data_IF_852724337008
#
_entry.id   IF_852724337008
#
_cell.length_a   1.000
_cell.length_b   1.000
_cell.length_c   1.000
_cell.angle_alpha   90.00
_cell.angle_beta   90.00
_cell.angle_gamma   90.00
#
_symmetry.space_group_name_H-M   'P 1'
#
loop_
_entity.id
_entity.type
_entity.pdbx_description
1 polymer ?
#
# COMPACT_ATOMS: atom_id res chain seq x y z
N UNK A 1 11.53 -26.03 -33.00
CA UNK A 1 10.55 -25.71 -31.25
C UNK A 1 11.35 -25.37 -30.31
N UNK A 2 11.29 -23.84 -30.58
CA UNK A 2 11.90 -23.65 -29.08
C UNK A 2 11.27 -23.77 -27.73
N UNK A 3 11.88 -24.79 -27.13
CA UNK A 3 11.26 -25.07 -25.63
C UNK A 3 11.26 -23.82 -24.66
N UNK A 4 10.27 -22.71 -24.49
CA UNK A 4 10.12 -21.55 -23.51
C UNK A 4 10.38 -22.47 -22.44
N UNK A 5 11.37 -21.59 -22.01
CA UNK A 5 12.14 -21.70 -20.27
C UNK A 5 11.03 -21.88 -19.25
N UNK A 6 10.83 -22.42 -18.59
CA UNK A 6 10.48 -21.99 -17.08
C UNK A 6 10.70 -20.55 -16.83
N UNK A 7 11.83 -20.78 -16.70
CA UNK A 7 12.37 -18.99 -16.48
C UNK A 7 11.47 -17.70 -17.15
N UNK A 8 11.21 -18.06 -18.39
CA UNK A 8 10.80 -16.87 -19.37
C UNK A 8 8.94 -16.78 -19.38
N UNK A 9 8.33 -18.49 -18.91
CA UNK A 9 7.10 -18.18 -18.44
C UNK A 9 6.62 -17.43 -17.09
N UNK A 10 7.74 -17.45 -15.92
CA UNK A 10 7.73 -16.87 -14.93
C UNK A 10 7.74 -15.27 -15.10
N UNK A 11 8.51 -15.25 -15.61
CA UNK A 11 8.70 -13.63 -16.49
C UNK A 11 7.75 -12.94 -17.03
N UNK A 12 7.28 -13.72 -17.93
CA UNK A 12 5.93 -13.36 -19.03
C UNK A 12 5.01 -13.57 -18.11
N UNK A 13 4.18 -14.02 -16.96
CA UNK A 13 3.52 -14.45 -15.70
C UNK A 13 3.36 -12.58 -14.92
N UNK A 14 4.58 -13.03 -14.41
CA UNK A 14 4.85 -11.58 -13.60
C UNK A 14 4.78 -10.26 -14.23
N UNK A 15 5.39 -9.82 -15.92
CA UNK A 15 4.57 -8.87 -16.24
C UNK A 15 3.49 -8.66 -16.80
N UNK A 16 2.46 -9.85 -16.68
CA UNK A 16 0.84 -9.52 -16.90
C UNK A 16 0.58 -8.99 -15.79
N UNK A 17 0.80 -9.85 -14.36
CA UNK A 17 0.25 -8.77 -13.22
C UNK A 17 0.66 -7.65 -13.06
N UNK A 18 2.13 -7.11 -13.41
CA UNK A 18 2.06 -5.63 -13.69
C UNK A 18 0.86 -5.22 -14.15
N UNK A 19 1.24 -5.33 -15.48
CA UNK A 19 0.18 -4.87 -16.69
C UNK A 19 -1.09 -4.53 -16.02
N UNK A 20 -1.87 -5.85 -15.35
CA UNK A 20 -3.13 -6.04 -14.93
C UNK A 20 -3.37 -4.78 -13.39
N UNK A 21 -2.37 -5.24 -12.79
CA UNK A 21 -2.37 -4.53 -11.67
C UNK A 21 -2.60 -2.46 -11.65
N UNK A 22 -1.73 -2.12 -13.10
CA UNK A 22 -1.90 -0.58 -13.77
C UNK A 22 -2.68 -0.25 -14.24
N UNK A 23 -3.43 -1.34 -15.24
CA UNK A 23 -4.71 -1.52 -15.85
C UNK A 23 -5.93 -1.10 -14.77
N UNK A 24 -5.67 -1.95 -13.12
CA UNK A 24 -6.50 -2.17 -12.56
C UNK A 24 -6.94 -0.67 -11.87
N UNK A 25 -5.77 0.00 -11.47
CA UNK A 25 -5.54 1.19 -10.67
C UNK A 25 -6.25 2.70 -11.74
N UNK A 26 -5.74 2.56 -13.54
CA UNK A 26 -6.34 3.10 -13.90
C UNK A 26 -7.62 2.95 -14.19
N UNK A 27 -8.74 1.82 -13.82
CA UNK A 27 -9.96 1.98 -13.70
C UNK A 27 -10.90 2.72 -12.41
N UNK A 28 -10.24 2.05 -10.93
CA UNK A 28 -10.23 2.70 -9.93
C UNK A 28 -10.96 4.36 -10.43
N UNK A 29 -10.37 4.95 -11.48
CA UNK A 29 -10.76 6.60 -11.08
C UNK A 29 -12.01 6.52 -12.15
N UNK A 30 -12.73 5.11 -12.48
CA UNK A 30 -13.87 5.36 -13.55
C UNK A 30 -14.60 5.00 -12.93
N UNK A 31 -14.61 3.73 -11.27
CA UNK A 31 -15.31 3.29 -11.61
C UNK A 31 -14.73 3.26 -9.55
N UNK A 32 -15.55 4.70 -8.82
CA UNK A 32 -15.45 5.13 -7.58
C UNK A 32 -15.61 3.54 -6.18
N UNK A 33 -16.21 2.91 -6.80
CA UNK A 33 -16.37 1.21 -5.73
C UNK A 33 -15.53 0.54 -5.49
N UNK A 34 -14.21 0.66 -7.18
CA UNK A 34 -13.10 -0.17 -6.86
C UNK A 34 -12.31 0.69 -5.41
N UNK A 35 -11.67 0.05 -5.06
CA UNK A 35 -10.45 0.75 -3.97
C UNK A 35 -8.96 1.13 -4.55
N UNK A 36 -8.26 1.43 -4.67
CA UNK A 36 -6.64 2.04 -5.47
C UNK A 36 -5.82 1.18 -4.56
N UNK A 37 -6.22 0.07 -3.86
CA UNK A 37 -4.86 -0.86 -3.41
C UNK A 37 -3.67 -0.38 -2.40
N UNK A 38 -3.62 1.23 -2.18
CA UNK A 38 -3.31 1.88 -1.19
C UNK A 38 -3.02 1.49 0.25
N UNK A 39 -4.11 0.82 0.79
CA UNK A 39 -4.17 0.17 2.08
C UNK A 39 -3.04 -0.88 1.80
N UNK A 40 -3.59 -1.59 1.06
CA UNK A 40 -2.52 -3.42 0.66
C UNK A 40 -1.43 -2.63 0.56
N UNK A 41 -0.72 -2.09 -0.23
CA UNK A 41 0.45 -1.90 -0.56
C UNK A 41 1.20 -1.69 0.03
N UNK A 42 0.59 -0.46 1.02
CA UNK A 42 1.33 0.35 2.52
C UNK A 42 1.59 -1.06 2.97
N UNK A 43 0.15 -1.65 3.76
CA UNK A 43 0.24 -2.37 4.54
C UNK A 43 1.07 -3.76 4.30
N UNK A 44 1.00 -4.55 2.83
CA UNK A 44 2.76 -4.97 2.41
C UNK A 44 4.05 -4.89 2.84
N UNK A 45 4.13 -3.60 2.29
CA UNK A 45 5.51 -2.69 2.78
C UNK A 45 5.81 -2.91 4.44
N UNK A 46 5.09 -2.64 4.98
CA UNK A 46 5.16 -2.65 6.65
C UNK A 46 5.51 -3.86 6.87
N UNK A 47 5.12 -5.17 6.32
CA UNK A 47 4.84 -6.40 6.77
C UNK A 47 6.53 -6.83 6.29
N UNK A 48 6.26 -6.55 5.25
CA UNK A 48 7.85 -7.19 4.59
C UNK A 48 9.17 -6.19 5.14
N UNK A 49 8.94 -4.94 5.43
CA UNK A 49 10.29 -4.10 5.82
C UNK A 49 10.71 -4.67 7.70
N UNK A 50 9.72 -4.87 8.31
CA UNK A 50 9.68 -5.16 9.69
C UNK A 50 10.36 -6.98 9.57
N UNK A 51 10.07 -7.56 8.52
CA UNK A 51 10.26 -8.46 8.30
C UNK A 51 12.01 -9.16 8.12
N UNK A 52 12.03 -7.69 7.20
CA UNK A 52 13.57 -7.75 6.91
C UNK A 52 14.37 -6.92 8.05
N UNK A 53 13.85 -6.56 9.17
CA UNK A 53 14.88 -6.01 10.35
C UNK A 53 14.84 -7.13 11.31
N UNK A 54 13.73 -8.16 11.36
CA UNK A 54 14.15 -9.38 11.96
C UNK A 54 14.66 -10.58 11.83
N UNK A 55 14.98 -10.46 10.57
CA UNK A 55 15.44 -11.58 9.43
C UNK A 55 16.96 -10.74 9.04
N UNK A 56 17.04 -10.12 8.77
CA UNK A 56 18.22 -9.22 8.22
C UNK A 56 18.28 -9.96 6.40
N UNK A 57 16.91 -10.19 6.32
CA UNK A 57 16.90 -10.77 4.81
C UNK A 57 16.83 -9.47 3.49
N UNK A 58 17.26 -9.27 2.32
CA UNK A 58 17.64 -8.46 1.52
C UNK A 58 15.85 -8.11 0.79
N UNK A 59 15.36 -7.18 0.51
CA UNK A 59 14.09 -7.01 -0.17
C UNK A 59 14.22 -7.41 -1.39
N UNK A 60 12.17 -8.28 -1.72
CA UNK A 60 12.30 -8.67 -2.63
C UNK A 60 12.32 -7.65 -3.76
N UNK A 61 12.20 -7.84 -4.76
CA UNK A 61 11.44 -6.96 -5.92
C UNK A 61 10.28 -6.49 -5.58
N UNK A 62 9.13 -7.60 -5.32
CA UNK A 62 7.68 -7.33 -4.95
C UNK A 62 7.54 -6.35 -3.97
N UNK A 63 8.72 -5.11 -2.92
CA UNK A 63 8.50 -4.25 -2.19
C UNK A 63 9.13 -3.35 -3.36
N UNK A 64 9.67 -3.25 -3.99
CA UNK A 64 10.25 -2.43 -4.82
C UNK A 64 8.79 -2.00 -5.92
N UNK A 65 8.53 -2.97 -6.30
CA UNK A 65 7.32 -2.51 -7.23
C UNK A 65 6.21 -2.42 -6.62
N UNK A 66 6.07 -2.12 -5.24
CA UNK A 66 5.14 -1.65 -4.44
C UNK A 66 5.33 -0.52 -3.83
N UNK A 67 6.35 0.12 -3.70
CA UNK A 67 6.66 1.43 -3.77
C UNK A 67 6.56 1.86 -5.40
N UNK A 68 6.72 1.42 -6.17
CA UNK A 68 6.73 2.30 -7.67
C UNK A 68 4.99 2.56 -7.81
N UNK A 69 4.44 1.20 -7.05
CA UNK A 69 2.91 0.90 -7.47
C UNK A 69 1.74 2.09 -6.76
N UNK A 70 2.20 2.36 -5.19
CA UNK A 70 2.06 3.31 -4.43
C UNK A 70 1.90 4.93 -5.11
N UNK A 71 3.05 4.95 -5.51
CA UNK A 71 3.64 6.38 -6.06
C UNK A 71 2.90 6.26 -7.85
N UNK A 72 2.20 5.15 -8.31
CA UNK A 72 1.60 5.55 -9.60
C UNK A 72 0.06 6.02 -9.10
N UNK A 73 -0.57 5.23 -7.87
CA UNK A 73 -1.50 5.15 -7.31
C UNK A 73 -2.42 6.63 -6.80
N UNK A 74 -1.19 7.46 -5.88
CA UNK A 74 -0.79 8.99 -5.46
C UNK A 74 -1.53 9.64 -6.99
N UNK A 75 -0.67 9.70 -8.11
CA UNK A 75 -0.45 10.31 -8.90
C UNK A 75 -1.95 10.19 -9.62
N UNK A 76 -2.65 9.27 -9.45
CA UNK A 76 -4.09 9.33 -10.16
C UNK A 76 -4.85 9.08 -9.55
N UNK A 77 -4.94 9.54 -7.93
CA UNK A 77 -5.92 9.67 -7.06
C UNK A 77 -6.11 11.34 -6.80
N UNK A 78 -4.48 12.15 -7.12
CA UNK A 78 -4.92 13.49 -6.94
C UNK A 78 -4.20 13.72 -5.31
N UNK A 79 -3.26 12.75 -5.31
CA UNK A 79 -2.38 12.96 -4.23
C UNK A 79 -1.04 13.68 -4.74
N UNK A 80 -0.14 14.48 -3.54
CA UNK A 80 0.94 14.68 -3.59
C UNK A 80 2.34 13.39 -4.01
N UNK A 81 2.96 13.50 -4.76
CA UNK A 81 4.36 13.01 -5.37
C UNK A 81 4.65 12.59 -3.89
N UNK A 82 4.87 11.25 -3.53
CA UNK A 82 5.63 10.75 -2.30
C UNK A 82 4.73 10.96 -0.99
N UNK A 83 3.42 11.36 -0.85
CA UNK A 83 2.94 11.51 0.11
C UNK A 83 3.07 10.11 1.16
N UNK A 84 2.36 8.99 0.40
CA UNK A 84 2.77 7.59 0.68
C UNK A 84 4.23 7.28 1.32
N UNK A 85 4.67 7.67 1.11
CA UNK A 85 6.28 7.32 1.07
C UNK A 85 6.54 7.83 2.55
N UNK A 86 6.35 9.09 2.46
CA UNK A 86 6.30 9.46 3.93
C UNK A 86 5.78 9.56 5.23
N UNK A 87 3.75 9.26 4.61
CA UNK A 87 3.35 8.38 5.47
C UNK A 87 3.77 7.05 6.16
N UNK A 88 5.01 6.32 5.27
CA UNK A 88 5.14 4.87 5.25
C UNK A 88 6.21 5.05 6.23
N UNK A 89 7.10 6.51 6.34
CA UNK A 89 8.31 6.62 6.87
C UNK A 89 8.13 7.22 8.61
N UNK A 90 6.72 7.77 8.77
CA UNK A 90 6.19 8.64 9.68
C UNK A 90 5.64 6.90 10.46
N UNK A 91 5.04 6.24 9.94
CA UNK A 91 3.96 5.06 10.43
C UNK A 91 4.81 4.28 10.39
N UNK A 92 6.50 4.11 10.12
CA UNK A 92 7.45 3.02 10.49
C UNK A 92 7.79 3.34 11.65
N UNK A 93 8.67 4.73 11.72
CA UNK A 93 9.30 5.35 12.67
C UNK A 93 8.85 5.57 13.90
N UNK A 94 7.42 5.81 14.42
CA UNK A 94 6.53 6.78 15.17
C UNK A 94 5.60 5.58 15.86
N UNK A 95 5.37 5.07 15.44
CA UNK A 95 4.19 4.00 15.35
C UNK A 95 3.90 2.31 15.57
N UNK A 96 4.81 2.06 14.85
CA UNK A 96 5.18 0.71 14.62
C UNK A 96 5.30 -0.29 15.27
N UNK A 97 6.69 0.03 16.04
CA UNK A 97 6.70 -0.41 17.79
C UNK A 97 6.21 -0.74 18.68
N UNK A 98 5.45 0.62 18.88
CA UNK A 98 4.53 0.75 20.34
C UNK A 98 3.17 -0.13 19.45
N UNK A 99 2.70 -0.32 18.15
CA UNK A 99 1.43 -1.00 17.69
C UNK A 99 2.19 -2.99 18.08
N UNK A 100 2.99 -2.73 17.94
CA UNK A 100 3.83 -4.60 18.08
C UNK A 100 3.90 -4.75 19.65
N UNK A 101 4.19 -3.70 20.48
CA UNK A 101 4.26 -3.93 21.90
C UNK A 101 3.08 -4.40 22.36
N UNK A 102 1.97 -2.82 21.91
CA UNK A 102 0.68 -2.59 22.81
C UNK A 102 -0.66 -3.87 22.21
N UNK A 103 -0.53 -4.40 20.64
CA UNK A 103 -1.52 -4.63 20.31
C UNK A 103 -1.25 -6.36 19.55
N UNK A 104 -2.13 -7.57 20.65
CA UNK A 104 -1.58 -8.20 20.45
C UNK A 104 -2.15 -9.39 18.97
N UNK A 105 -3.89 -8.78 18.90
CA UNK A 105 -4.59 -9.14 17.96
C UNK A 105 -4.16 -8.60 16.50
N UNK A 106 -3.64 -9.87 15.72
CA UNK A 106 -2.98 -9.91 13.97
C UNK A 106 -3.74 -9.10 13.29
N UNK A 107 -5.38 -9.42 13.39
CA UNK A 107 -6.63 -8.77 12.46
C UNK A 107 -6.64 -7.75 12.70
N UNK A 108 -6.45 -6.92 13.82
CA UNK A 108 -6.75 -5.83 14.30
C UNK A 108 -5.50 -4.56 13.80
N UNK A 109 -4.36 -5.47 13.78
CA UNK A 109 -3.06 -4.63 13.20
C UNK A 109 -3.04 -4.48 11.84
N UNK A 110 -3.81 -5.60 10.79
CA UNK A 110 -3.76 -5.39 9.58
C UNK A 110 -4.91 -4.10 9.22
N UNK A 111 -6.22 -4.42 9.77
CA UNK A 111 -6.85 -2.79 10.11
C UNK A 111 -6.67 -1.62 10.40
N UNK A 112 -5.28 -1.96 11.13
CA UNK A 112 -5.07 -0.53 11.47
C UNK A 112 -3.74 0.19 10.35
N UNK A 113 -3.21 -1.20 9.68
CA UNK A 113 -2.09 -1.01 8.67
C UNK A 113 -2.50 -0.16 7.41
N UNK A 114 -4.13 -1.07 7.34
CA UNK A 114 -4.53 -0.26 5.70
C UNK A 114 -5.12 0.97 6.27
N UNK A 115 -5.82 1.25 7.11
CA UNK A 115 -6.16 2.48 7.94
C UNK A 115 -5.23 4.07 7.95
N UNK A 116 -4.14 3.29 8.34
CA UNK A 116 -3.21 4.21 8.60
C UNK A 116 -2.43 4.64 7.11
N UNK A 117 -2.41 3.26 5.93
CA UNK A 117 -2.22 3.70 4.71
C UNK A 117 -2.77 5.19 3.98
N UNK A 118 -4.13 5.01 4.40
CA UNK A 118 -5.30 6.04 3.80
C UNK A 118 -4.92 7.54 4.14
N UNK A 119 -5.24 7.31 5.92
CA UNK A 119 -5.08 8.42 6.60
C UNK A 119 -4.23 9.55 7.02
N UNK A 120 -2.84 8.53 6.97
CA UNK A 120 -1.37 9.25 7.06
C UNK A 120 -1.27 9.62 5.38
N UNK A 121 -1.53 9.25 5.12
CA UNK A 121 -1.38 9.90 3.19
C UNK A 121 -1.87 10.91 3.26
N UNK A 122 -3.01 11.21 3.14
CA UNK A 122 -3.90 12.05 3.29
C UNK A 122 -3.57 13.28 4.47
N UNK A 123 -3.34 13.16 5.26
CA UNK A 123 -2.66 14.29 6.23
C UNK A 123 -1.26 14.43 5.50
N UNK A 124 0.06 13.55 4.95
CA UNK A 124 0.57 14.34 4.53
C UNK A 124 0.58 14.67 3.34
N UNK A 125 -0.30 14.32 2.64
CA UNK A 125 -1.12 15.23 1.24
C UNK A 125 -1.66 16.59 1.41
N UNK A 126 -2.36 17.03 2.59
CA UNK A 126 -2.76 18.16 3.45
C UNK A 126 -1.96 18.68 4.06
N UNK A 127 -0.68 18.60 4.29
CA UNK A 127 0.24 19.23 4.61
C UNK A 127 0.88 20.05 3.38
N UNK A 128 1.24 18.81 2.74
CA UNK A 128 1.53 19.79 1.35
C UNK A 128 0.65 20.63 0.74
N UNK A 129 -0.49 20.39 0.10
CA UNK A 129 -1.31 20.98 -0.10
C UNK A 129 -1.35 22.44 0.37
N UNK A 130 -1.50 22.38 2.31
CA UNK A 130 -0.90 23.82 3.08
C UNK A 130 -0.02 24.78 2.85
N UNK A 131 1.38 23.63 2.42
CA UNK A 131 2.41 24.49 2.73
C UNK A 131 2.85 25.04 1.14
N UNK A 132 2.37 24.24 -0.18
CA UNK A 132 1.82 24.88 -0.98
C UNK A 132 0.74 25.78 -1.59
N UNK A 133 0.30 26.61 -0.56
CA UNK A 133 -0.71 27.06 -0.91
C UNK A 133 -2.38 26.95 -1.73
N UNK A 134 -2.29 25.64 -1.59
CA UNK A 134 -3.25 24.77 -2.62
C UNK A 134 -4.81 24.41 -1.78
N UNK A 135 -5.86 24.31 -2.50
CA UNK A 135 -6.72 23.54 -1.19
C UNK A 135 -6.77 22.39 -1.29
N UNK A 136 -6.80 22.09 0.06
CA UNK A 136 -6.76 20.62 0.81
C UNK A 136 -7.62 19.74 0.06
N UNK A 137 -7.27 18.36 -0.19
CA UNK A 137 -7.82 17.18 -0.31
C UNK A 137 -8.96 16.77 0.88
N UNK A 138 -10.40 16.82 0.25
CA UNK A 138 -11.15 16.42 1.10
C UNK A 138 -11.51 14.81 1.73
N UNK A 139 -11.25 14.58 2.54
CA UNK A 139 -11.82 13.41 3.03
C UNK A 139 -12.54 12.58 2.70
N UNK A 140 -13.72 11.88 1.56
CA UNK A 140 -15.04 11.98 1.58
C UNK A 140 -15.04 10.05 2.26
N UNK A 141 -16.25 10.16 2.11
CA UNK A 141 -17.14 8.80 2.77
C UNK A 141 -16.46 7.43 1.96
N UNK A 142 -15.90 7.60 0.53
CA UNK A 142 -15.28 6.62 -0.25
C UNK A 142 -13.97 6.09 0.48
N UNK A 143 -13.35 6.67 1.14
CA UNK A 143 -12.17 6.29 1.70
C UNK A 143 -11.95 5.45 2.86
N UNK A 144 -13.46 6.13 3.77
CA UNK A 144 -14.09 5.11 4.84
C UNK A 144 -14.23 3.81 3.97
N UNK A 145 -15.10 3.64 2.52
CA UNK A 145 -15.76 2.60 2.70
C UNK A 145 -14.07 1.42 1.73
N UNK A 146 -13.24 2.09 0.96
CA UNK A 146 -11.87 1.98 0.49
C UNK A 146 -11.12 0.73 1.99
N UNK A 147 -10.87 1.82 3.14
CA UNK A 147 -10.21 1.39 3.99
C UNK A 147 -11.12 -0.03 4.60
N UNK A 148 -12.44 -0.16 4.39
CA UNK A 148 -13.14 -1.32 4.81
C UNK A 148 -13.09 -2.09 4.34
N UNK A 149 -13.14 -2.38 3.18
CA UNK A 149 -13.16 -3.18 1.53
C UNK A 149 -11.86 -3.67 1.78
N UNK A 150 -10.47 -3.22 1.47
CA UNK A 150 -8.93 -3.30 1.99
C UNK A 150 -8.35 -4.08 3.03
N UNK A 151 -9.50 -3.19 4.39
CA UNK A 151 -9.05 -4.38 5.68
C UNK A 151 -9.68 -5.41 5.53
N UNK A 152 -10.47 -5.90 5.16
CA UNK A 152 -11.13 -7.49 4.85
C UNK A 152 -10.53 -8.53 4.00
N UNK A 153 -9.67 -7.78 2.64
CA UNK A 153 -8.34 -8.03 1.51
C UNK A 153 -6.89 -8.72 2.43
N UNK A 154 -7.19 -7.16 3.23
CA UNK A 154 -5.65 -7.61 3.67
C UNK A 154 -5.61 -8.81 5.15
N UNK A 155 -6.34 -8.59 5.54
CA UNK A 155 -6.99 -9.97 6.53
C UNK A 155 -6.71 -11.30 5.59
N UNK A 156 -7.26 -11.31 4.43
CA UNK A 156 -7.39 -12.08 4.03
C UNK A 156 -5.83 -12.66 3.31
N UNK A 157 -5.21 -11.77 2.77
CA UNK A 157 -4.29 -12.11 2.19
C UNK A 157 -2.77 -12.26 3.41
N UNK A 158 -2.72 -11.62 4.27
CA UNK A 158 -1.68 -11.04 5.39
C UNK A 158 -1.82 -12.08 6.91
N UNK A 159 -2.96 -12.48 7.10
CA UNK A 159 -3.31 -12.38 8.64
C UNK A 159 -1.75 -13.86 8.86
N UNK A 160 -1.39 -14.53 8.21
CA UNK A 160 -0.61 -15.57 8.48
C UNK A 160 0.98 -14.77 8.42
N UNK A 161 0.93 -13.53 7.90
CA UNK A 161 2.11 -12.66 8.07
C UNK A 161 2.21 -11.90 9.09
N UNK A 162 1.37 -12.29 9.84
CA UNK A 162 1.48 -11.03 11.43
C UNK A 162 1.87 -11.70 12.17
N UNK A 163 3.59 -11.63 12.78
CA UNK A 163 4.22 -12.12 13.32
C UNK A 163 5.41 -11.58 14.04
#
# INVERSE_FOLDING_TARGET
>A
MQTISSLDIKIFKGFWWVIFLLSYEIATTQFGFLPPLIGIFFTYMILEYSRKQKQYNEFKPSWYFSLVFLVFAEQIHGFYLFSTIIAFLLFYNFVLDWLYTTMKWRNCLLVIFVASGYVLTFLVNNLFAYVLNEPNLTFSAEYLFFIALESVLAIVLFRDKVL
#
